data_IF_093298515238
#
_entry.id   IF_093298515238
#
_cell.length_a   1.000
_cell.length_b   1.000
_cell.length_c   1.000
_cell.angle_alpha   90.00
_cell.angle_beta   90.00
_cell.angle_gamma   90.00
#
_symmetry.space_group_name_H-M   'P 1'
#
loop_
_entity.id
_entity.type
_entity.pdbx_description
1 polymer ?
#
# COMPACT_ATOMS: atom_id res chain seq x y z
N UNK A 1 4.32 -7.70 -49.30
CA UNK A 1 3.63 -6.51 -50.29
C UNK A 1 2.48 -5.77 -49.44
N UNK A 2 3.22 -4.68 -48.93
CA UNK A 2 2.25 -3.25 -48.72
C UNK A 2 0.55 -3.32 -48.09
N UNK A 3 0.83 -2.66 -47.22
CA UNK A 3 0.44 -1.23 -46.83
C UNK A 3 0.34 -0.74 -45.70
N UNK A 4 1.41 0.05 -45.25
CA UNK A 4 1.21 0.92 -43.44
C UNK A 4 0.06 1.97 -44.54
N UNK A 5 -0.80 2.12 -43.05
CA UNK A 5 -1.23 3.53 -43.12
C UNK A 5 -1.15 4.30 -41.96
N UNK A 6 -0.18 5.23 -42.08
CA UNK A 6 -0.05 6.45 -40.81
C UNK A 6 -1.15 7.12 -41.25
N UNK A 7 -1.34 8.35 -40.51
CA UNK A 7 -2.25 9.41 -40.33
C UNK A 7 -2.50 9.74 -39.21
N UNK A 8 -1.59 10.53 -38.09
CA UNK A 8 -1.47 11.80 -38.14
C UNK A 8 -2.36 12.60 -36.56
N UNK A 9 -1.34 13.11 -35.71
CA UNK A 9 -0.98 13.83 -35.55
C UNK A 9 -2.25 15.26 -34.86
N UNK A 10 -2.19 15.79 -33.85
CA UNK A 10 -2.29 17.08 -33.24
C UNK A 10 -4.01 17.00 -32.29
N UNK A 11 -4.17 17.22 -31.65
CA UNK A 11 -4.34 18.43 -30.60
C UNK A 11 -4.05 19.25 -29.28
N UNK A 12 -3.31 20.08 -29.92
CA UNK A 12 -2.84 20.72 -28.23
C UNK A 12 -4.47 21.58 -27.36
N UNK A 13 -4.11 21.58 -26.68
CA UNK A 13 -5.29 22.05 -25.46
C UNK A 13 -3.92 23.07 -24.56
N UNK A 14 -4.55 24.06 -24.36
CA UNK A 14 -3.70 25.78 -24.14
C UNK A 14 -3.97 25.62 -22.59
N UNK A 15 -2.96 25.71 -22.01
CA UNK A 15 -2.51 26.93 -20.33
C UNK A 15 -4.07 27.72 -20.23
N UNK A 16 -4.59 27.85 -19.18
CA UNK A 16 -5.36 28.70 -18.59
C UNK A 16 -4.60 28.79 -17.09
N UNK A 17 -3.76 30.36 -17.00
CA UNK A 17 -3.08 30.62 -15.45
C UNK A 17 -4.27 31.43 -15.07
N UNK A 18 -4.15 30.83 -13.95
CA UNK A 18 -4.76 31.63 -12.75
C UNK A 18 -4.36 32.15 -11.55
N UNK A 19 -3.91 33.18 -11.22
CA UNK A 19 -2.96 33.68 -10.38
C UNK A 19 -4.27 34.41 -9.27
N UNK A 20 -4.42 33.87 -8.14
CA UNK A 20 -4.44 34.47 -6.96
C UNK A 20 -3.66 34.96 -5.69
N UNK A 21 -3.53 36.36 -5.41
CA UNK A 21 -2.59 36.65 -5.11
C UNK A 21 -3.04 37.62 -3.64
N UNK A 22 -1.86 37.51 -2.76
CA UNK A 22 -1.93 38.26 -1.14
C UNK A 22 -3.52 37.72 -0.28
N UNK A 23 -2.71 37.74 1.30
CA UNK A 23 -2.13 38.44 1.90
C UNK A 23 -1.93 38.05 3.12
N UNK A 24 -0.70 38.04 3.75
CA UNK A 24 -0.07 38.99 4.67
C UNK A 24 -0.93 38.95 5.96
N UNK A 25 -0.09 38.05 7.25
CA UNK A 25 -0.31 38.46 8.71
C UNK A 25 0.94 38.21 9.20
N UNK A 26 1.95 39.12 9.79
CA UNK A 26 2.64 39.03 11.16
C UNK A 26 2.17 39.49 12.28
N UNK A 27 2.48 38.41 12.90
CA UNK A 27 1.50 38.52 14.87
C UNK A 27 3.41 38.32 15.54
N UNK A 28 3.75 39.52 15.93
CA UNK A 28 4.82 39.30 16.99
C UNK A 28 3.84 39.12 18.56
N UNK A 29 3.97 38.61 19.23
CA UNK A 29 3.89 38.85 20.86
C UNK A 29 3.50 37.77 21.52
N UNK A 30 4.28 36.93 22.06
CA UNK A 30 4.92 37.15 23.42
C UNK A 30 5.79 35.60 23.76
N UNK A 31 7.11 36.44 24.33
CA UNK A 31 7.86 35.48 25.21
C UNK A 31 7.73 35.62 26.76
N UNK A 32 7.50 33.86 27.44
CA UNK A 32 7.39 33.97 28.34
C UNK A 32 7.78 32.69 28.49
N UNK A 33 9.32 32.05 29.42
CA UNK A 33 9.59 31.19 29.97
C UNK A 33 9.34 30.64 31.02
N UNK A 34 8.83 29.48 31.32
CA UNK A 34 8.95 28.74 32.19
C UNK A 34 9.90 28.17 32.12
N UNK A 35 10.53 27.47 33.85
CA UNK A 35 12.12 26.67 33.69
C UNK A 35 11.19 25.27 33.60
N UNK A 36 12.17 24.54 32.62
CA UNK A 36 12.20 23.38 32.44
C UNK A 36 12.92 22.58 33.50
N UNK A 37 11.58 22.03 34.42
CA UNK A 37 11.60 20.70 34.92
C UNK A 37 12.11 19.22 33.85
N UNK A 38 13.23 18.80 33.79
CA UNK A 38 12.90 17.86 33.11
C UNK A 38 12.60 16.47 34.04
N UNK A 39 11.45 15.72 33.87
CA UNK A 39 10.46 15.23 33.88
C UNK A 39 10.95 14.06 32.72
N UNK A 40 11.76 12.88 32.70
CA UNK A 40 12.08 11.89 31.73
C UNK A 40 10.96 11.43 31.52
N UNK A 41 10.34 11.83 30.23
CA UNK A 41 9.25 11.47 29.43
C UNK A 41 9.62 9.45 29.58
N UNK A 42 8.48 9.11 29.88
CA UNK A 42 8.87 7.20 28.92
C UNK A 42 8.93 7.37 27.98
N UNK A 43 9.61 6.52 26.80
CA UNK A 43 9.44 5.80 25.30
C UNK A 43 7.84 5.71 25.11
N UNK A 44 7.80 6.65 24.30
CA UNK A 44 6.27 6.61 23.49
C UNK A 44 6.72 5.61 22.94
N UNK A 45 5.70 4.33 23.40
CA UNK A 45 5.89 2.78 22.48
C UNK A 45 5.02 3.07 21.02
N UNK A 46 4.23 4.18 21.12
CA UNK A 46 3.54 4.42 20.06
C UNK A 46 4.18 4.31 18.18
N UNK A 47 5.83 4.79 18.61
CA UNK A 47 6.49 4.80 17.30
C UNK A 47 6.25 3.39 16.97
N UNK A 48 6.91 2.43 17.64
CA UNK A 48 7.09 1.05 16.68
C UNK A 48 5.60 0.44 16.62
N UNK A 49 4.53 0.87 16.59
CA UNK A 49 2.94 0.11 16.30
C UNK A 49 2.85 0.61 14.52
N UNK A 50 3.07 2.08 14.57
CA UNK A 50 2.84 2.67 13.68
C UNK A 50 3.97 1.63 12.07
N UNK A 51 5.23 1.99 12.34
CA UNK A 51 5.78 0.84 11.22
C UNK A 51 5.09 -0.35 11.23
N UNK A 52 4.94 -1.17 12.03
CA UNK A 52 4.38 -2.35 11.99
C UNK A 52 3.07 -2.64 10.62
N UNK A 53 2.10 -1.83 11.13
CA UNK A 53 0.50 -1.56 10.41
C UNK A 53 0.54 -0.89 9.30
N UNK A 54 2.18 -0.28 8.74
CA UNK A 54 2.27 0.32 7.23
C UNK A 54 3.16 -0.84 6.53
N UNK A 55 3.78 -1.71 6.98
CA UNK A 55 4.32 -2.95 6.80
C UNK A 55 3.20 -3.75 5.80
N UNK A 56 2.29 -4.07 6.67
CA UNK A 56 1.13 -4.95 6.96
C UNK A 56 0.29 -4.54 5.36
N UNK A 57 0.41 -3.82 4.97
CA UNK A 57 -0.58 -2.95 3.66
C UNK A 57 0.04 -3.27 2.54
N UNK A 58 0.77 -4.38 2.14
CA UNK A 58 1.40 -4.49 0.97
C UNK A 58 1.54 -6.34 1.21
N UNK A 59 1.37 -6.77 1.77
CA UNK A 59 1.42 -8.49 2.53
C UNK A 59 0.11 -9.09 2.26
N UNK A 60 -0.07 -9.47 0.88
CA UNK A 60 -1.34 -9.96 0.36
C UNK A 60 -1.18 -11.04 -0.44
N UNK A 61 -2.01 -12.18 -0.56
CA UNK A 61 -1.91 -12.98 -1.92
C UNK A 61 -1.64 -12.49 -3.25
N UNK A 62 -2.93 -11.25 -3.17
CA UNK A 62 -2.93 -10.48 -4.76
C UNK A 62 -2.24 -9.56 -4.64
N UNK A 63 -1.13 -9.10 -3.87
CA UNK A 63 0.06 -8.28 -3.92
C UNK A 63 0.74 -8.67 -5.06
N UNK A 64 1.06 -7.95 -5.81
CA UNK A 64 2.03 -8.32 -7.00
C UNK A 64 3.46 -7.45 -7.18
N UNK A 65 4.32 -7.39 -6.78
CA UNK A 65 5.87 -7.13 -6.64
C UNK A 65 7.07 -7.27 -7.83
N UNK A 66 7.29 -6.69 -8.75
CA UNK A 66 8.83 -6.92 -9.44
C UNK A 66 10.06 -6.88 -8.33
N UNK A 67 9.92 -7.48 -7.46
CA UNK A 67 11.58 -7.83 -6.97
C UNK A 67 12.87 -7.61 -7.89
N UNK A 68 12.59 -8.04 -9.27
CA UNK A 68 13.50 -7.75 -10.27
C UNK A 68 14.00 -5.82 -10.29
N UNK A 69 13.47 -5.27 -10.18
CA UNK A 69 13.41 -4.01 -10.26
C UNK A 69 13.69 -3.05 -9.00
N UNK A 70 13.68 -3.64 -7.84
CA UNK A 70 14.22 -2.99 -6.26
C UNK A 70 15.29 -1.71 -6.59
N UNK A 71 15.02 -0.72 -5.95
CA UNK A 71 16.13 -0.15 -5.59
C UNK A 71 17.20 -0.89 -5.00
N UNK A 72 18.52 -0.38 -4.97
CA UNK A 72 19.52 -1.53 -4.91
C UNK A 72 19.98 -2.67 -5.24
N UNK A 73 19.18 -2.85 -6.19
CA UNK A 73 19.14 -4.64 -6.97
C UNK A 73 17.96 -4.91 -6.73
N UNK A 74 18.22 -6.71 -7.86
CA UNK A 74 17.15 -7.71 -7.79
C UNK A 74 16.86 -8.09 -5.89
N UNK A 75 15.71 -8.66 -5.47
CA UNK A 75 15.17 -8.87 -4.40
C UNK A 75 15.58 -7.94 -2.94
N UNK A 76 16.63 -6.70 -3.35
CA UNK A 76 17.21 -5.89 -2.49
C UNK A 76 15.78 -5.00 -1.36
N UNK A 77 15.36 -5.00 -0.18
CA UNK A 77 14.54 -3.84 0.28
C UNK A 77 14.99 -3.18 0.87
N UNK A 78 14.49 -2.16 1.79
CA UNK A 78 14.11 -1.41 2.77
C UNK A 78 13.13 -1.60 3.99
N UNK A 79 12.06 -1.94 3.15
CA UNK A 79 10.55 -2.59 3.70
C UNK A 79 9.60 -3.64 3.12
N UNK A 80 8.74 -4.03 3.63
CA UNK A 80 8.07 -5.38 3.21
C UNK A 80 7.22 -5.04 1.79
N UNK A 81 7.03 -4.06 1.61
CA UNK A 81 6.17 -3.20 0.29
C UNK A 81 6.96 -3.79 -0.66
N UNK A 82 8.38 -3.52 -0.78
CA UNK A 82 9.25 -4.16 -1.77
C UNK A 82 9.55 -5.67 -2.15
N UNK A 83 8.58 -6.26 -1.40
CA UNK A 83 8.48 -7.87 -1.85
C UNK A 83 7.11 -8.06 -2.18
N UNK A 84 7.76 -9.31 -2.90
CA UNK A 84 6.23 -9.71 -3.56
C UNK A 84 5.42 -10.76 -2.58
N UNK A 85 3.82 -10.24 -2.44
CA UNK A 85 2.74 -11.27 -2.00
C UNK A 85 2.99 -11.39 -0.79
N UNK A 86 2.99 -12.56 -0.13
CA UNK A 86 3.37 -12.25 1.75
C UNK A 86 5.10 -12.21 2.03
N UNK A 87 5.96 -11.76 0.98
CA UNK A 87 6.99 -12.01 1.72
C UNK A 87 7.58 -11.22 2.55
N UNK A 88 8.28 -10.75 3.06
CA UNK A 88 9.09 -9.90 4.44
C UNK A 88 10.14 -9.24 3.86
N UNK A 89 10.93 -7.70 3.88
CA UNK A 89 12.10 -7.45 4.03
C UNK A 89 12.84 -7.67 4.93
N UNK A 90 13.71 -8.51 4.83
CA UNK A 90 14.86 -8.80 6.12
C UNK A 90 15.73 -7.95 6.37
N UNK A 91 16.02 -7.74 7.97
CA UNK A 91 16.75 -6.71 8.45
C UNK A 91 18.30 -6.45 7.57
N UNK A 92 19.30 -7.60 6.88
CA UNK A 92 19.11 -7.59 6.15
C UNK A 92 19.23 -6.77 4.65
N UNK A 93 18.13 -6.55 4.47
CA UNK A 93 17.86 -5.88 2.96
C UNK A 93 17.50 -6.34 1.73
N UNK A 94 17.48 -7.63 2.42
CA UNK A 94 16.30 -8.90 1.36
C UNK A 94 15.01 -9.08 1.80
N UNK A 95 14.21 -9.46 0.65
CA UNK A 95 13.14 -9.93 0.66
C UNK A 95 13.28 -11.54 0.66
N UNK A 96 12.34 -12.04 1.88
CA UNK A 96 12.57 -13.19 2.07
C UNK A 96 11.53 -13.82 2.17
N UNK A 97 11.10 -15.61 2.14
CA UNK A 97 9.83 -16.24 2.60
C UNK A 97 9.49 -16.48 1.48
N UNK A 98 8.10 -17.16 1.42
CA UNK A 98 7.02 -17.41 -0.05
C UNK A 98 6.06 -16.43 -0.38
N UNK A 99 6.16 -15.69 -1.71
CA UNK A 99 5.79 -14.85 -2.00
C UNK A 99 3.73 -15.56 -1.80
N UNK A 100 3.72 -16.85 -1.97
CA UNK A 100 1.95 -17.15 -2.53
C UNK A 100 2.29 -18.77 -1.38
N UNK A 101 2.34 -18.55 -0.44
CA UNK A 101 2.44 -19.79 0.64
C UNK A 101 0.84 -20.87 0.33
N UNK A 102 1.18 -22.04 0.67
CA UNK A 102 0.44 -23.36 -0.15
C UNK A 102 -0.59 -23.11 1.13
N UNK A 103 -1.64 -22.56 1.39
CA UNK A 103 -2.92 -22.07 2.03
C UNK A 103 -4.13 -22.34 1.69
N UNK A 104 -4.80 -22.82 2.43
CA UNK A 104 -6.79 -22.95 1.81
C UNK A 104 -7.02 -21.12 1.98
N UNK A 105 -7.54 -21.25 0.91
CA UNK A 105 -8.18 -20.61 0.70
C UNK A 105 -9.52 -19.41 1.77
N UNK A 106 -9.79 -20.67 2.30
CA UNK A 106 -10.80 -20.51 3.36
C UNK A 106 -9.97 -20.48 4.99
N UNK A 107 -8.44 -19.74 4.91
CA UNK A 107 -8.23 -20.04 6.42
C UNK A 107 -7.94 -18.71 6.98
N UNK A 108 -8.23 -18.73 8.02
CA UNK A 108 -7.57 -17.22 8.71
C UNK A 108 -6.34 -16.58 8.49
N UNK A 109 -4.91 -18.10 8.23
CA UNK A 109 -4.43 -16.97 7.58
C UNK A 109 -4.00 -16.81 6.07
N UNK A 110 -4.67 -16.74 5.46
CA UNK A 110 -5.33 -15.77 4.06
C UNK A 110 -5.16 -14.79 3.85
N UNK A 111 -4.28 -14.11 3.73
CA UNK A 111 -4.55 -12.59 3.52
C UNK A 111 -4.75 -12.63 1.96
N UNK A 112 -6.39 -11.62 1.62
CA UNK A 112 -6.53 -11.25 0.59
C UNK A 112 -6.95 -9.69 0.51
N UNK A 113 -6.57 -8.94 -0.35
CA UNK A 113 -7.23 -7.57 -0.21
C UNK A 113 -8.67 -7.65 -1.30
N UNK A 114 -9.56 -7.61 -0.61
CA UNK A 114 -10.51 -7.36 -1.08
C UNK A 114 -10.92 -6.18 -1.98
N UNK A 115 -10.08 -4.91 -1.68
CA UNK A 115 -10.33 -4.05 -2.47
C UNK A 115 -9.55 -4.01 -3.43
N UNK A 116 -8.50 -4.61 -4.18
CA UNK A 116 -8.27 -4.78 -5.22
C UNK A 116 -8.72 -5.98 -5.96
N UNK A 117 -9.98 -7.03 -5.81
CA UNK A 117 -10.09 -7.15 -6.54
C UNK A 117 -10.95 -6.74 -8.06
N UNK A 118 -10.79 -7.92 -8.96
CA UNK A 118 -10.51 -7.29 -10.22
C UNK A 118 -12.53 -7.10 -10.83
N UNK A 119 -13.31 -7.80 -10.22
CA UNK A 119 -14.62 -6.99 -10.07
C UNK A 119 -14.92 -6.09 -9.86
N UNK A 120 -14.07 -5.47 -8.83
CA UNK A 120 -14.54 -4.10 -8.06
C UNK A 120 -13.97 -4.74 -6.49
N UNK A 121 -14.19 -4.21 -5.30
CA UNK A 121 -14.06 -3.94 -4.10
C UNK A 121 -15.60 -4.83 -3.39
N UNK A 122 -14.82 -6.13 -2.77
CA UNK A 122 -15.55 -7.30 -2.11
C UNK A 122 -16.13 -7.87 -3.01
N UNK A 123 -16.10 -7.69 -4.45
CA UNK A 123 -16.59 -8.82 -5.70
C UNK A 123 -15.99 -9.89 -5.97
N UNK A 124 -16.61 -11.26 -6.24
CA UNK A 124 -15.94 -12.10 -6.10
C UNK A 124 -16.87 -13.23 -7.48
N UNK A 125 -15.92 -14.25 -7.75
CA UNK A 125 -15.96 -15.57 -8.19
C UNK A 125 -16.12 -16.68 -7.85
N UNK A 126 -14.73 -16.72 -6.55
CA UNK A 126 -14.32 -17.64 -5.89
C UNK A 126 -14.13 -17.32 -4.27
N UNK A 127 -14.12 -18.47 -3.84
CA UNK A 127 -13.67 -17.75 -1.69
C UNK A 127 -11.93 -17.56 -1.70
N UNK A 128 -11.15 -17.85 -3.11
CA UNK A 128 -9.78 -17.40 -3.03
C UNK A 128 -9.77 -16.00 -3.13
N UNK A 129 -10.67 -14.91 -3.31
CA UNK A 129 -11.00 -13.40 -3.57
C UNK A 129 -11.39 -13.05 -2.38
N UNK A 130 -11.52 -13.53 -1.41
CA UNK A 130 -11.99 -12.96 -0.13
C UNK A 130 -11.29 -13.32 1.00
N UNK A 131 -11.13 -12.41 1.84
CA UNK A 131 -9.97 -12.70 2.98
C UNK A 131 -10.49 -13.55 4.01
N UNK A 132 -9.37 -13.78 4.55
CA UNK A 132 -9.31 -15.05 5.74
C UNK A 132 -10.45 -16.26 5.14
N UNK A 133 -11.17 -16.77 6.43
CA UNK A 133 -12.20 -17.54 5.87
C UNK A 133 -13.70 -17.09 5.73
N UNK A 134 -13.74 -15.94 4.64
CA UNK A 134 -14.63 -15.76 3.97
C UNK A 134 -14.95 -16.33 2.55
N UNK A 135 -16.00 -16.49 2.47
CA UNK A 135 -16.69 -16.88 1.60
C UNK A 135 -17.20 -16.36 -0.28
N UNK A 136 -17.35 -16.64 -1.42
CA UNK A 136 -18.28 -15.65 -2.25
C UNK A 136 -19.39 -16.21 -2.21
N UNK A 137 -20.65 -15.30 -1.89
CA UNK A 137 -22.12 -15.80 -2.31
C UNK A 137 -22.02 -15.57 -3.24
N UNK A 138 -23.25 -16.48 -3.60
CA UNK A 138 -24.32 -17.02 -5.06
C UNK A 138 -24.10 -15.47 -6.04
N UNK A 139 -24.37 -14.61 -5.21
CA UNK A 139 -24.53 -13.15 -6.11
C UNK A 139 -23.16 -12.62 -6.04
N UNK A 140 -22.09 -12.85 -5.95
CA UNK A 140 -20.68 -12.38 -6.07
C UNK A 140 -20.33 -11.28 -4.93
N UNK A 141 -20.61 -11.48 -4.36
CA UNK A 141 -20.25 -10.78 -3.06
C UNK A 141 -19.16 -11.59 -1.99
N UNK A 142 -18.08 -11.03 -1.14
CA UNK A 142 -17.35 -11.86 -0.30
C UNK A 142 -18.33 -11.52 0.47
N UNK A 143 -18.49 -12.85 2.02
CA UNK A 143 -19.21 -12.98 3.02
C UNK A 143 -18.88 -13.87 3.88
N UNK A 144 -19.51 -13.33 5.41
CA UNK A 144 -19.03 -14.14 6.10
C UNK A 144 -17.80 -13.42 7.42
N UNK A 145 -17.33 -14.37 8.46
CA UNK A 145 -16.33 -13.63 9.41
C UNK A 145 -14.94 -13.81 8.66
N UNK A 146 -14.10 -13.00 8.52
CA UNK A 146 -12.79 -12.94 8.26
C UNK A 146 -12.29 -13.46 9.92
N UNK A 147 -10.62 -13.41 9.22
CA UNK A 147 -9.24 -13.41 11.09
C UNK A 147 -10.28 -12.83 12.03
#
# INVERSE_FOLDING_TARGET
>A
MVSRSLIARNLMVPLAALLMVLTSACGPDNMEAPATEMESAPPDDSALEETSQEQSQCQFYNYYWDEGRNPGGPNRCTNSCQCDGMRTCSSAGWCQGTARPGVSCTSPNYYWNEAWNPGGSNRCWSACQCDGMRTCSPSGWCQGRSR
#
